data_IF_243225184408
#
_entry.id   IF_243225184408
#
_cell.length_a   1.000
_cell.length_b   1.000
_cell.length_c   1.000
_cell.angle_alpha   90.00
_cell.angle_beta   90.00
_cell.angle_gamma   90.00
#
_symmetry.space_group_name_H-M   'P 1'
#
loop_
_entity.id
_entity.type
_entity.pdbx_description
1 polymer ?
#
# COMPACT_ATOMS: atom_id res chain seq x y z
N UNK A 1 6.38 23.86 -22.83
CA UNK A 1 8.07 23.79 -21.92
C UNK A 1 7.79 23.58 -20.60
N UNK A 2 8.29 22.09 -20.46
CA UNK A 2 7.78 21.45 -18.48
C UNK A 2 9.40 22.14 -18.10
N UNK A 3 9.34 23.30 -17.29
CA UNK A 3 9.64 23.83 -16.07
C UNK A 3 10.46 22.37 -15.32
N UNK A 4 11.73 21.65 -15.42
CA UNK A 4 12.28 20.68 -14.82
C UNK A 4 12.77 21.58 -13.16
N UNK A 5 12.14 21.17 -12.46
CA UNK A 5 12.51 22.23 -11.07
C UNK A 5 13.39 20.92 -10.26
N UNK A 6 14.88 20.93 -10.30
CA UNK A 6 15.19 20.31 -9.48
C UNK A 6 15.36 19.95 -7.93
N UNK A 7 15.29 18.50 -7.81
CA UNK A 7 14.63 17.86 -6.59
C UNK A 7 15.05 18.88 -5.31
N UNK A 8 16.20 18.89 -4.87
CA UNK A 8 17.06 19.54 -4.19
C UNK A 8 16.07 20.86 -3.64
N UNK A 9 15.83 21.74 -4.60
CA UNK A 9 15.01 23.11 -5.15
C UNK A 9 13.75 22.85 -4.80
N UNK A 10 12.84 21.88 -5.17
CA UNK A 10 12.00 21.89 -4.92
C UNK A 10 11.59 21.49 -3.09
N UNK A 11 11.67 20.62 -2.93
CA UNK A 11 12.07 20.12 -1.37
C UNK A 11 12.03 21.79 -0.65
N UNK A 12 13.16 22.09 -0.83
CA UNK A 12 13.14 23.75 -0.06
C UNK A 12 12.02 24.58 -0.54
N UNK A 13 11.68 24.50 -1.63
CA UNK A 13 10.25 25.15 -1.73
C UNK A 13 8.96 24.52 -0.63
N UNK A 14 9.00 23.55 -1.09
CA UNK A 14 7.88 22.77 -0.24
C UNK A 14 7.31 22.80 0.95
N UNK A 15 9.05 23.51 2.11
CA UNK A 15 8.65 23.87 3.44
C UNK A 15 7.65 24.85 3.52
N UNK A 16 7.20 25.83 2.77
CA UNK A 16 6.98 27.05 2.84
C UNK A 16 5.27 26.85 2.54
N UNK A 17 4.84 25.39 2.34
CA UNK A 17 3.84 25.09 1.62
C UNK A 17 3.12 24.90 2.57
N UNK A 18 1.78 24.47 2.71
CA UNK A 18 0.88 23.88 3.32
C UNK A 18 0.19 22.97 2.97
N UNK A 19 -0.26 21.54 3.90
CA UNK A 19 -0.09 20.53 3.59
C UNK A 19 -1.20 20.27 2.62
N UNK A 20 -2.16 21.43 2.47
CA UNK A 20 -3.40 21.12 1.61
C UNK A 20 -2.62 21.70 0.29
N UNK A 21 -2.31 22.81 0.11
CA UNK A 21 -1.70 22.82 -1.15
C UNK A 21 -0.71 22.03 -1.69
N UNK A 22 0.29 21.41 -0.84
CA UNK A 22 1.06 20.63 -1.34
C UNK A 22 0.01 19.03 -1.59
N UNK A 23 -1.07 18.92 -1.48
CA UNK A 23 -1.88 17.57 -1.43
C UNK A 23 -2.55 17.98 -3.08
N UNK A 24 -2.76 19.25 -3.34
CA UNK A 24 -3.44 19.91 -4.55
C UNK A 24 -1.94 19.42 -5.45
N UNK A 25 -1.14 20.07 -5.24
CA UNK A 25 0.07 19.51 -6.00
C UNK A 25 0.34 17.93 -6.32
N UNK A 26 0.21 17.28 -5.62
CA UNK A 26 0.37 15.76 -5.77
C UNK A 26 -0.90 15.04 -6.39
N UNK A 27 -2.34 15.61 -6.43
CA UNK A 27 -3.07 15.72 -7.44
C UNK A 27 -2.75 15.61 -8.65
N UNK A 28 -2.04 16.97 -8.88
CA UNK A 28 -1.82 17.14 -10.59
C UNK A 28 -0.40 16.25 -11.14
N UNK A 29 0.13 16.03 -9.99
CA UNK A 29 1.55 15.39 -10.32
C UNK A 29 1.54 13.84 -11.17
N UNK A 30 2.51 13.65 -11.76
CA UNK A 30 2.55 11.80 -12.51
C UNK A 30 3.77 11.32 -11.32
N UNK A 31 3.23 10.24 -10.46
CA UNK A 31 3.93 10.01 -9.35
C UNK A 31 5.67 9.22 -10.08
N UNK A 32 5.66 9.06 -10.73
CA UNK A 32 6.68 8.28 -11.43
C UNK A 32 7.78 9.56 -12.13
N UNK A 33 7.33 10.92 -12.81
CA UNK A 33 8.31 11.96 -12.50
C UNK A 33 8.53 12.30 -11.33
N UNK A 34 7.93 12.27 -10.36
CA UNK A 34 7.91 12.67 -8.79
C UNK A 34 8.76 11.77 -8.15
N UNK A 35 9.70 11.14 -8.63
CA UNK A 35 10.58 9.89 -7.71
C UNK A 35 11.71 10.62 -7.02
N UNK A 36 12.26 11.58 -7.51
CA UNK A 36 13.66 12.13 -7.47
C UNK A 36 13.19 13.70 -6.56
N UNK A 37 11.75 13.98 -6.20
CA UNK A 37 11.70 14.70 -5.28
C UNK A 37 11.03 13.79 -4.31
N UNK A 38 10.57 12.78 -4.11
CA UNK A 38 9.38 12.14 -3.20
C UNK A 38 11.14 11.64 -2.12
N UNK A 39 12.38 10.94 -2.67
CA UNK A 39 13.38 10.73 -1.93
C UNK A 39 13.93 11.97 -1.02
N UNK A 40 13.45 13.28 -1.63
CA UNK A 40 14.12 14.57 -0.83
C UNK A 40 12.99 15.18 -0.16
N UNK A 41 11.90 15.06 -0.27
CA UNK A 41 10.70 15.53 0.35
C UNK A 41 11.36 15.35 1.90
N UNK A 42 11.10 16.26 3.25
CA UNK A 42 10.90 15.46 4.53
C UNK A 42 9.73 14.81 4.75
N UNK A 43 9.67 14.13 5.49
CA UNK A 43 8.77 13.09 6.04
C UNK A 43 7.76 13.75 6.52
N UNK A 44 7.77 14.41 7.42
CA UNK A 44 7.11 15.19 8.47
C UNK A 44 5.82 15.78 7.37
N UNK A 45 6.16 16.70 5.69
CA UNK A 45 5.32 16.73 5.33
C UNK A 45 4.79 16.04 4.51
N UNK A 46 5.45 14.93 4.30
CA UNK A 46 4.80 13.95 3.44
C UNK A 46 3.47 13.45 4.19
N UNK A 47 3.73 13.34 5.74
CA UNK A 47 2.82 12.86 6.75
C UNK A 47 1.53 14.03 6.65
N UNK A 48 1.35 15.10 6.72
CA UNK A 48 0.08 16.34 6.56
C UNK A 48 -0.06 16.23 5.15
N UNK A 49 0.76 15.78 4.34
CA UNK A 49 0.05 15.43 2.61
C UNK A 49 -0.61 14.15 2.44
N UNK A 50 0.26 13.12 3.49
CA UNK A 50 -1.02 11.95 3.19
C UNK A 50 -2.71 11.92 4.17
N UNK A 51 -2.62 12.60 5.53
CA UNK A 51 -3.35 13.23 6.18
C UNK A 51 -4.62 13.79 5.23
N UNK A 52 -4.14 14.54 4.21
CA UNK A 52 -5.13 15.32 3.55
C UNK A 52 -5.71 14.56 2.21
N UNK A 53 -5.01 14.03 1.93
CA UNK A 53 -5.49 13.02 0.80
C UNK A 53 -6.08 11.77 1.72
N UNK A 54 -6.14 11.42 2.45
CA UNK A 54 -7.18 10.65 3.25
C UNK A 54 -8.16 11.06 3.97
N UNK A 55 -8.16 12.36 4.35
CA UNK A 55 -9.62 13.29 4.50
C UNK A 55 -10.34 12.96 3.26
N UNK A 56 -9.84 13.36 2.04
CA UNK A 56 -10.43 13.56 0.53
C UNK A 56 -10.86 12.49 0.30
N UNK A 57 -9.76 11.28 0.58
CA UNK A 57 -10.13 10.11 -0.20
C UNK A 57 -9.68 9.59 -1.37
N UNK A 58 -8.39 10.58 -1.92
CA UNK A 58 -7.69 10.58 -3.25
C UNK A 58 -6.56 9.37 -2.95
N UNK A 59 -7.43 7.97 -2.93
CA UNK A 59 -6.82 6.49 -2.61
C UNK A 59 -5.88 6.15 -3.94
N UNK A 60 -6.35 6.66 -5.27
CA UNK A 60 -5.71 6.29 -6.49
C UNK A 60 -4.42 7.17 -6.61
N UNK A 61 -4.48 8.44 -6.17
CA UNK A 61 -3.47 9.37 -6.29
C UNK A 61 -2.37 8.40 -5.41
N UNK A 62 -3.12 8.18 -4.11
CA UNK A 62 -1.96 7.45 -2.71
C UNK A 62 -1.17 6.41 -3.49
N UNK A 63 -2.14 5.18 -3.71
CA UNK A 63 -1.80 3.88 -4.77
C UNK A 63 -0.66 4.43 -5.91
N UNK A 64 -0.59 4.89 -6.53
CA UNK A 64 -0.02 5.29 -7.44
C UNK A 64 1.40 6.39 -7.14
N UNK A 65 1.28 6.78 -5.85
CA UNK A 65 2.70 7.71 -5.26
C UNK A 65 3.77 6.33 -4.77
N UNK A 66 2.65 5.20 -3.91
CA UNK A 66 3.14 3.84 -3.11
C UNK A 66 3.98 3.37 -4.25
N UNK A 67 3.83 3.29 -5.20
CA UNK A 67 5.01 2.66 -6.25
C UNK A 67 6.44 3.01 -6.46
N UNK A 68 6.30 4.55 -5.89
CA UNK A 68 7.71 5.39 -6.29
C UNK A 68 8.24 5.86 -5.07
N UNK A 69 7.50 5.98 -3.58
CA UNK A 69 7.88 6.26 -2.69
C UNK A 69 9.18 5.19 -1.88
N UNK A 70 10.06 5.83 -1.49
CA UNK A 70 10.90 4.98 -0.70
C UNK A 70 11.04 3.83 -0.19
N UNK A 71 11.10 2.80 0.41
CA UNK A 71 10.05 1.54 1.18
C UNK A 71 10.02 2.58 2.42
N UNK A 72 11.17 3.02 3.34
CA UNK A 72 11.56 3.05 4.37
C UNK A 72 10.36 4.27 4.63
N UNK A 73 10.15 5.29 3.94
CA UNK A 73 8.66 6.58 3.91
C UNK A 73 7.96 6.26 3.69
N UNK A 74 7.96 5.29 3.36
CA UNK A 74 6.63 4.42 2.84
C UNK A 74 6.25 3.73 4.22
N UNK A 75 6.71 3.05 4.75
CA UNK A 75 6.81 2.21 5.71
C UNK A 75 6.05 3.53 6.76
N UNK A 76 6.65 4.88 6.94
CA UNK A 76 6.41 5.28 8.09
C UNK A 76 5.59 5.98 7.97
N UNK A 77 4.88 6.02 6.77
CA UNK A 77 3.42 6.93 6.07
C UNK A 77 2.15 6.29 6.59
N UNK A 78 2.66 4.95 6.36
CA UNK A 78 1.42 3.85 6.98
C UNK A 78 1.28 4.03 7.93
N UNK A 79 2.07 4.62 9.20
CA UNK A 79 1.07 4.71 10.79
C UNK A 79 -0.07 6.00 10.36
N UNK A 80 0.37 6.81 9.25
CA UNK A 80 -0.93 7.72 9.70
C UNK A 80 -2.07 7.26 8.98
N UNK A 81 -1.90 5.63 8.83
CA UNK A 81 -3.20 5.15 8.02
C UNK A 81 -3.99 4.44 8.95
N UNK A 82 -5.23 4.93 9.92
CA UNK A 82 -5.60 4.28 10.98
C UNK A 82 -6.83 3.22 11.07
N UNK A 83 -7.60 3.33 9.52
CA UNK A 83 -8.17 2.33 8.93
C UNK A 83 -7.42 1.31 7.68
N UNK A 84 -7.50 0.31 8.53
CA UNK A 84 -6.71 -0.51 7.44
C UNK A 84 -7.55 -1.20 6.21
N UNK A 85 -8.83 -0.60 6.34
CA UNK A 85 -10.14 -0.36 5.08
C UNK A 85 -8.96 0.46 3.63
N UNK A 86 -8.45 1.44 3.95
CA UNK A 86 -8.27 2.27 3.70
C UNK A 86 -6.33 1.98 2.69
N UNK A 87 -5.92 1.30 3.49
CA UNK A 87 -5.03 0.66 3.70
C UNK A 87 -5.07 -0.55 2.05
N UNK A 88 -6.03 -1.39 2.53
CA UNK A 88 -6.52 -1.94 1.37
C UNK A 88 -7.16 -1.11 0.00
N UNK A 89 -7.96 -0.05 0.10
CA UNK A 89 -7.58 0.63 -1.15
C UNK A 89 -6.74 1.56 -2.20
N UNK A 90 -5.75 1.72 -0.89
CA UNK A 90 -4.81 2.42 -1.56
C UNK A 90 -3.88 1.80 -2.42
N UNK A 91 -3.94 0.43 -1.91
CA UNK A 91 -3.27 -0.87 -2.24
C UNK A 91 -3.39 -1.74 -3.60
N UNK A 92 -5.46 -1.63 -3.73
CA UNK A 92 -5.49 -1.67 -4.91
C UNK A 92 -5.53 -0.71 -5.76
N UNK A 93 -5.01 0.44 -6.38
CA UNK A 93 -4.70 1.20 -7.24
C UNK A 93 -2.59 1.47 -7.60
N UNK A 94 -2.81 0.88 -6.35
CA UNK A 94 -0.96 0.21 -6.46
C UNK A 94 -0.86 -0.65 -7.64
N UNK A 95 0.32 -0.23 -8.69
CA UNK A 95 0.29 -1.24 -9.70
C UNK A 95 0.74 -2.15 -9.61
N UNK A 96 2.30 -2.12 -8.38
CA UNK A 96 3.36 -3.19 -8.00
C UNK A 96 3.06 -3.90 -6.81
N UNK A 97 2.70 -4.44 -7.11
CA UNK A 97 2.25 -5.78 -6.34
C UNK A 97 2.75 -6.27 -5.28
N UNK A 98 4.02 -6.66 -6.20
CA UNK A 98 5.27 -7.04 -5.14
C UNK A 98 6.42 -5.97 -4.39
N UNK A 99 5.84 -4.91 -4.51
CA UNK A 99 6.25 -3.78 -4.12
C UNK A 99 5.72 -3.78 -2.11
N UNK A 100 4.35 -3.99 -2.90
CA UNK A 100 3.27 -3.81 -1.48
C UNK A 100 3.60 -5.16 -0.77
N UNK A 101 3.79 -6.42 -1.57
CA UNK A 101 4.22 -7.63 -0.45
C UNK A 101 5.28 -7.05 0.29
N UNK A 102 6.16 -6.51 -0.31
CA UNK A 102 7.80 -6.06 0.05
C UNK A 102 7.35 -5.30 1.90
N UNK A 103 6.29 -4.08 1.60
CA UNK A 103 6.07 -3.66 2.86
C UNK A 103 4.99 -4.31 3.69
N UNK A 104 4.19 -5.47 3.69
CA UNK A 104 3.68 -6.53 4.33
C UNK A 104 4.12 -6.71 5.18
N UNK A 105 5.24 -7.06 4.42
CA UNK A 105 6.44 -8.18 5.19
C UNK A 105 7.01 -7.55 6.36
N UNK A 106 7.31 -6.59 6.41
CA UNK A 106 7.84 -5.54 7.12
C UNK A 106 6.79 -5.54 8.31
N UNK A 107 5.52 -5.68 8.35
CA UNK A 107 4.59 -5.41 8.95
C UNK A 107 4.75 -6.30 10.25
N UNK A 108 4.17 -5.92 11.46
CA UNK A 108 3.91 -6.97 12.67
C UNK A 108 2.67 -7.81 12.10
N UNK A 109 2.71 -9.22 13.38
CA UNK A 109 1.53 -9.86 13.24
C UNK A 109 -0.20 -9.15 13.37
N UNK A 110 -0.06 -8.40 14.48
CA UNK A 110 -1.30 -7.66 14.41
C UNK A 110 -1.28 -6.79 13.43
N UNK A 111 -0.97 -6.03 13.02
CA UNK A 111 -1.36 -4.82 11.45
C UNK A 111 -1.82 -6.28 11.03
N UNK A 112 -1.11 -7.17 10.43
CA UNK A 112 -1.73 -8.14 9.10
C UNK A 112 -2.74 -8.31 9.45
N UNK A 113 -2.94 -9.13 10.68
CA UNK A 113 -4.76 -9.50 11.37
C UNK A 113 -5.43 -8.41 11.31
N UNK A 114 -5.38 -7.14 11.78
CA UNK A 114 -6.21 -6.19 11.46
C UNK A 114 -6.20 -5.99 9.67
N UNK A 115 -5.46 -6.54 9.15
CA UNK A 115 -5.96 -6.01 7.54
C UNK A 115 -6.15 -6.87 6.79
N UNK A 116 -6.34 -8.21 6.91
CA UNK A 116 -6.84 -9.57 6.94
C UNK A 116 -7.99 -9.74 7.42
N UNK A 117 -8.88 -8.99 9.01
CA UNK A 117 -10.05 -9.14 8.75
C UNK A 117 -10.72 -7.91 7.73
N UNK A 118 -10.27 -6.99 8.07
CA UNK A 118 -10.93 -5.97 6.84
C UNK A 118 -11.02 -6.05 5.20
N UNK A 119 -9.89 -7.10 5.22
CA UNK A 119 -10.24 -7.98 3.52
C UNK A 119 -11.28 -8.70 3.62
N UNK A 120 -11.76 -9.51 4.65
CA UNK A 120 -12.62 -10.54 4.57
C UNK A 120 -14.16 -9.91 4.52
N UNK A 121 -14.53 -8.25 4.53
CA UNK A 121 -15.35 -7.61 4.80
C UNK A 121 -15.78 -7.52 3.21
N UNK A 122 -14.76 -7.49 1.71
CA UNK A 122 -15.78 -7.29 0.79
C UNK A 122 -14.22 -7.83 0.07
N UNK A 123 -15.18 -8.74 -1.28
CA UNK A 123 -14.58 -9.67 -2.34
C UNK A 123 -13.50 -8.81 -2.73
N UNK A 124 -13.24 -7.62 -3.16
CA UNK A 124 -12.31 -6.88 -3.53
C UNK A 124 -11.24 -7.22 -3.13
N UNK A 125 -11.40 -6.64 -1.49
CA UNK A 125 -10.02 -6.84 -0.69
C UNK A 125 -9.70 -8.05 -0.56
N UNK A 126 -10.24 -9.42 -0.59
CA UNK A 126 -9.84 -10.42 -0.46
C UNK A 126 -8.99 -10.62 -2.12
N UNK A 127 -9.84 -10.40 -2.85
CA UNK A 127 -8.62 -10.49 -4.50
C UNK A 127 -7.21 -9.29 -4.19
N UNK A 128 -7.62 -8.63 -3.92
CA UNK A 128 -6.56 -7.82 -3.38
C UNK A 128 -5.48 -8.05 -2.74
N UNK A 129 -5.75 -8.83 -1.26
CA UNK A 129 -4.97 -9.40 -0.15
C UNK A 129 -4.41 -10.74 -0.95
N UNK A 130 -5.11 -11.15 -1.91
CA UNK A 130 -4.52 -12.50 -2.68
C UNK A 130 -3.32 -12.10 -3.57
N UNK A 131 -3.57 -10.92 -4.25
CA UNK A 131 -3.05 -10.61 -5.54
C UNK A 131 -1.62 -10.04 -4.98
N UNK A 132 -1.57 -9.76 -3.26
CA UNK A 132 -0.37 -9.02 -2.95
C UNK A 132 0.82 -10.62 -2.33
N UNK A 133 0.00 -11.36 -1.78
CA UNK A 133 0.49 -12.43 -1.43
C UNK A 133 1.06 -13.62 -2.74
N UNK A 134 0.56 -13.31 -3.36
CA UNK A 134 1.02 -13.87 -4.68
C UNK A 134 2.29 -13.53 -4.88
N UNK A 135 2.63 -12.39 -4.52
CA UNK A 135 3.79 -11.74 -4.73
C UNK A 135 4.94 -11.94 -3.56
N UNK A 136 4.74 -12.45 -2.86
CA UNK A 136 5.62 -13.33 -1.53
C UNK A 136 5.89 -14.41 -1.70
N UNK A 137 7.61 -14.53 -1.34
CA UNK A 137 8.32 -15.88 -0.60
C UNK A 137 7.23 -16.61 0.19
N UNK A 138 7.70 -17.94 -0.27
CA UNK A 138 6.90 -19.00 0.26
C UNK A 138 7.03 -18.91 2.03
N UNK A 139 8.08 -18.63 2.39
CA UNK A 139 7.66 -18.45 4.26
C UNK A 139 6.79 -17.18 4.35
N UNK A 140 6.82 -16.53 3.44
CA UNK A 140 5.98 -15.56 3.93
C UNK A 140 4.64 -15.60 3.85
N UNK A 141 4.14 -16.20 2.62
CA UNK A 141 2.86 -17.31 1.93
C UNK A 141 2.61 -17.35 3.30
N UNK A 142 3.36 -18.63 3.65
CA UNK A 142 3.11 -19.32 5.34
C UNK A 142 2.73 -18.74 6.70
N UNK A 143 3.44 -17.53 6.52
CA UNK A 143 3.34 -16.52 7.46
C UNK A 143 1.81 -16.11 7.62
N UNK A 144 1.35 -15.57 6.11
CA UNK A 144 0.03 -15.22 5.84
C UNK A 144 -1.28 -16.23 6.30
N UNK A 145 -0.68 -16.82 5.81
CA UNK A 145 -1.77 -18.39 6.13
C UNK A 145 -1.90 -18.98 7.83
N UNK A 146 -0.94 -18.54 8.10
CA UNK A 146 -1.22 -18.94 9.58
C UNK A 146 -1.96 -17.83 10.16
N UNK A 147 -1.98 -16.47 10.11
CA UNK A 147 -2.26 -14.92 10.52
C UNK A 147 -3.61 -15.37 10.26
N UNK A 148 -4.23 -15.77 8.69
CA UNK A 148 -5.48 -16.29 8.00
C UNK A 148 -6.48 -16.87 9.38
N UNK A 149 -5.84 -18.15 9.36
CA UNK A 149 -6.10 -19.11 10.55
C UNK A 149 -6.60 -18.46 11.73
N UNK A 150 -5.39 -18.02 12.51
CA UNK A 150 -5.62 -17.30 13.50
C UNK A 150 -7.12 -16.52 13.50
N UNK A 151 -7.31 -15.42 12.64
CA UNK A 151 -8.05 -14.38 12.42
C UNK A 151 -9.78 -15.58 12.53
N UNK A 152 -9.59 -16.41 11.48
CA UNK A 152 -10.80 -17.23 11.50
C UNK A 152 -10.47 -18.19 9.94
N UNK A 153 -10.64 -19.36 10.62
CA UNK A 153 -10.43 -20.81 9.81
C UNK A 153 -10.71 -20.71 8.40
N UNK A 154 -12.24 -20.20 8.50
CA UNK A 154 -13.14 -19.68 7.20
C UNK A 154 -12.54 -19.12 5.84
N UNK A 155 -11.47 -18.45 6.65
CA UNK A 155 -11.23 -17.41 5.79
C UNK A 155 -10.05 -17.81 4.43
N UNK A 156 -9.45 -19.67 4.99
CA UNK A 156 -9.02 -20.42 4.00
C UNK A 156 -9.88 -20.96 2.88
N UNK A 157 -10.72 -21.30 3.25
CA UNK A 157 -11.54 -21.49 2.37
C UNK A 157 -12.42 -20.18 1.11
N UNK A 158 -12.55 -19.45 1.65
CA UNK A 158 -13.01 -18.31 0.98
C UNK A 158 -11.57 -17.92 -0.16
N UNK A 159 -10.00 -17.43 0.47
CA UNK A 159 -9.02 -17.48 -0.07
C UNK A 159 -9.22 -18.41 -1.15
N UNK A 160 -9.16 -19.68 -1.19
CA UNK A 160 -8.65 -20.59 -2.30
C UNK A 160 -10.33 -20.32 -3.27
N UNK A 161 -11.20 -20.09 -2.96
CA UNK A 161 -12.21 -20.13 -3.91
C UNK A 161 -11.71 -18.38 -5.00
N UNK A 162 -11.44 -17.57 -3.86
CA UNK A 162 -10.69 -16.81 -4.78
C UNK A 162 -10.01 -16.75 -5.34
N UNK A 163 -8.81 -17.45 -5.01
CA UNK A 163 -7.82 -17.82 -5.78
C UNK A 163 -7.92 -18.50 -7.27
N UNK A 164 -9.08 -19.54 -7.21
CA UNK A 164 -9.35 -19.84 -8.36
C UNK A 164 -10.23 -19.55 -9.30
N UNK A 165 -10.76 -18.42 -8.56
CA UNK A 165 -11.33 -17.65 -9.38
C UNK A 165 -10.67 -16.42 -10.20
N UNK A 166 -9.55 -16.30 -10.06
CA UNK A 166 -8.61 -15.32 -10.64
C UNK A 166 -7.32 -15.77 -10.71
N UNK A 167 -7.03 -17.25 -10.78
CA UNK A 167 -5.99 -17.82 -11.44
C UNK A 167 -4.77 -17.49 -10.94
N UNK A 168 -4.68 -17.54 -9.45
CA UNK A 168 -3.96 -17.42 -8.39
C UNK A 168 -3.58 -18.77 -7.77
N UNK A 169 -3.91 -19.96 -8.08
CA UNK A 169 -3.95 -21.29 -7.47
C UNK A 169 -2.39 -21.51 -7.32
N UNK A 170 -1.08 -21.55 -8.20
CA UNK A 170 -0.14 -21.78 -8.59
C UNK A 170 1.17 -21.02 -7.86
N UNK A 171 0.34 -19.77 -7.90
CA UNK A 171 1.54 -18.73 -6.95
C UNK A 171 1.34 -18.62 -5.79
N UNK A 172 0.08 -19.30 -4.72
CA UNK A 172 -1.00 -18.98 -3.81
C UNK A 172 -0.46 -20.73 -2.67
N UNK A 173 0.27 -21.79 -3.52
CA UNK A 173 0.52 -22.91 -3.51
C UNK A 173 1.34 -23.13 -1.64
N UNK A 174 2.11 -21.75 -1.74
CA UNK A 174 2.49 -22.06 -0.39
C UNK A 174 1.68 -21.91 1.15
N UNK A 175 0.99 -21.04 0.63
CA UNK A 175 0.04 -20.39 1.35
C UNK A 175 -1.26 -21.53 1.58
N UNK A 176 -1.35 -22.35 0.68
CA UNK A 176 -2.48 -23.86 1.40
C UNK A 176 -1.99 -24.96 1.79
N UNK A 177 -0.64 -24.93 1.72
CA UNK A 177 0.62 -26.00 2.40
C UNK A 177 0.74 -26.12 3.57
N UNK A 178 0.55 -24.82 4.15
CA UNK A 178 0.63 -24.29 5.45
C UNK A 178 -0.57 -25.29 6.34
#
# INVERSE_FOLDING_TARGET
MSYYVPADRAARMCKHFDDEFMAEIAREQIPERAKEQLEKLPVDLMRGVTRQMLGSRDYHIMGGFTDYLPEEKAMILMEEIADPADSLRISSFAQRKDRIARLTVKMDDGEIKRLIEAAFKSPDFIREVGLVTAEMGAKDQQRMARLSDEVDPAHRARSREMAKANGLEERLQAFYAA
#
